data_IF_493804970434
#
_entry.id   IF_493804970434
#
_cell.length_a   1.000
_cell.length_b   1.000
_cell.length_c   1.000
_cell.angle_alpha   90.00
_cell.angle_beta   90.00
_cell.angle_gamma   90.00
#
_symmetry.space_group_name_H-M   'P 1'
#
loop_
_entity.id
_entity.type
_entity.pdbx_description
1 polymer ?
#
# COMPACT_ATOMS: atom_id res chain seq x y z
N UNK A 1 -1.31 -8.43 8.29
CA UNK A 1 -1.54 -7.53 7.02
C UNK A 1 0.06 -8.01 6.03
N UNK A 2 -0.12 -8.39 4.74
CA UNK A 2 1.26 -8.10 3.89
C UNK A 2 1.14 -7.45 2.76
N UNK A 3 2.23 -6.30 3.56
CA UNK A 3 2.58 -5.45 2.16
C UNK A 3 3.84 -5.19 2.05
N UNK A 4 3.88 -5.20 0.12
CA UNK A 4 5.08 -5.48 -0.39
C UNK A 4 4.76 -4.51 -1.83
N UNK A 5 6.30 -4.25 -2.33
CA UNK A 5 7.29 -3.70 -3.51
C UNK A 5 6.38 -2.66 -4.26
N UNK A 6 5.16 -2.20 -4.08
CA UNK A 6 4.64 -1.14 -5.02
C UNK A 6 5.41 -0.15 -5.32
N UNK A 7 6.48 0.48 -4.81
CA UNK A 7 7.65 1.66 -5.02
C UNK A 7 8.28 1.55 -6.49
N UNK A 8 8.58 -0.47 -6.17
CA UNK A 8 9.60 -0.35 -7.33
C UNK A 8 8.77 -0.74 -8.93
N UNK A 9 7.81 -1.06 -8.56
CA UNK A 9 6.87 -1.57 -9.60
C UNK A 9 6.41 -0.39 -10.33
N UNK A 10 5.86 0.46 -9.95
CA UNK A 10 5.53 2.04 -10.12
C UNK A 10 6.76 2.70 -10.70
N UNK A 11 7.68 2.93 -10.69
CA UNK A 11 8.85 3.75 -10.32
C UNK A 11 9.19 3.01 -12.39
N UNK A 12 9.31 1.30 -12.44
CA UNK A 12 9.85 0.97 -13.50
C UNK A 12 8.58 0.97 -14.82
N UNK A 13 7.18 0.80 -14.25
CA UNK A 13 6.25 1.49 -15.62
C UNK A 13 5.91 2.97 -15.94
N UNK A 14 6.45 3.89 -14.85
CA UNK A 14 6.59 5.20 -14.68
C UNK A 14 7.59 5.40 -15.47
N UNK A 15 8.97 4.87 -15.90
CA UNK A 15 9.78 5.25 -16.49
C UNK A 15 9.59 4.91 -17.87
N UNK A 16 8.94 3.43 -18.33
CA UNK A 16 8.32 2.99 -19.46
C UNK A 16 7.46 4.57 -20.21
N UNK A 17 6.07 4.95 -19.32
CA UNK A 17 5.80 5.72 -19.93
C UNK A 17 6.81 6.88 -20.35
N UNK A 18 7.42 7.34 -19.04
CA UNK A 18 8.15 8.30 -19.72
C UNK A 18 9.15 8.18 -21.17
N UNK A 19 9.98 7.13 -21.17
CA UNK A 19 10.13 7.06 -22.37
C UNK A 19 9.70 6.88 -23.88
N UNK A 20 8.68 6.12 -23.30
CA UNK A 20 7.40 5.79 -24.42
C UNK A 20 7.14 7.81 -25.02
N UNK A 21 6.91 8.54 -23.95
CA UNK A 21 6.19 9.48 -24.12
C UNK A 21 7.43 10.58 -24.96
N UNK A 22 8.76 10.30 -24.34
CA UNK A 22 9.86 11.11 -25.02
C UNK A 22 9.98 10.65 -26.13
N UNK A 23 9.50 9.47 -26.93
CA UNK A 23 9.75 9.46 -28.36
C UNK A 23 9.17 10.34 -29.21
N UNK A 24 7.70 10.29 -28.45
CA UNK A 24 6.64 10.47 -29.15
C UNK A 24 6.60 11.60 -29.29
N UNK A 25 6.79 12.64 -28.31
CA UNK A 25 6.27 14.17 -28.15
C UNK A 25 7.63 14.76 -28.81
N UNK A 26 7.83 16.17 -29.55
CA UNK A 26 9.03 17.10 -29.60
C UNK A 26 9.81 17.42 -28.14
N UNK A 27 11.08 17.71 -28.65
CA UNK A 27 11.36 18.41 -27.09
C UNK A 27 11.13 19.52 -26.72
N UNK A 28 10.56 20.41 -27.67
CA UNK A 28 9.70 21.86 -27.14
C UNK A 28 8.50 21.64 -26.26
N UNK A 29 7.84 20.72 -26.70
CA UNK A 29 6.22 20.32 -25.52
C UNK A 29 6.99 19.80 -24.12
N UNK A 30 7.60 20.15 -23.34
CA UNK A 30 7.33 20.08 -22.24
C UNK A 30 6.30 20.33 -21.50
N UNK A 31 5.45 19.44 -20.61
CA UNK A 31 4.35 19.87 -19.74
C UNK A 31 5.12 21.14 -19.00
N UNK A 32 4.91 22.35 -18.54
CA UNK A 32 5.95 23.58 -17.49
C UNK A 32 5.92 22.85 -16.29
N UNK A 33 4.72 22.42 -16.08
CA UNK A 33 4.76 21.76 -14.25
C UNK A 33 4.87 20.15 -14.31
N UNK A 34 6.69 20.15 -13.80
CA UNK A 34 6.83 19.00 -13.11
C UNK A 34 6.69 17.53 -13.88
N UNK A 35 7.55 17.71 -15.14
CA UNK A 35 7.69 16.57 -16.50
C UNK A 35 6.73 15.79 -16.36
N UNK A 36 5.39 16.12 -16.65
CA UNK A 36 4.06 15.18 -16.34
C UNK A 36 4.00 14.54 -17.66
N UNK A 37 3.84 13.45 -18.03
CA UNK A 37 4.01 12.66 -19.62
C UNK A 37 2.91 11.42 -19.49
N UNK A 38 1.71 12.64 -20.26
CA UNK A 38 0.48 12.07 -20.88
C UNK A 38 0.74 11.47 -22.21
N UNK A 39 0.76 10.21 -22.49
CA UNK A 39 0.20 9.17 -23.20
C UNK A 39 -1.51 9.40 -23.95
N UNK A 40 -1.88 9.68 -25.17
CA UNK A 40 -2.74 9.78 -25.06
C UNK A 40 -3.83 8.31 -25.37
N UNK A 41 -4.43 8.02 -25.05
CA UNK A 41 -5.60 6.98 -25.57
C UNK A 41 -6.31 6.87 -26.99
N UNK A 42 -6.03 5.75 -28.12
CA UNK A 42 -6.65 5.86 -29.22
C UNK A 42 -5.51 6.57 -30.45
N UNK A 43 -5.72 6.49 -31.68
CA UNK A 43 -4.95 7.08 -33.02
C UNK A 43 -4.34 8.67 -32.82
N UNK A 44 -3.15 8.13 -32.88
CA UNK A 44 -2.54 7.65 -33.68
C UNK A 44 -1.41 6.58 -32.55
N UNK A 45 -1.61 6.93 -31.41
CA UNK A 45 -0.59 6.29 -29.87
C UNK A 45 -1.32 5.11 -29.50
N UNK A 46 -2.15 4.47 -30.42
CA UNK A 46 -2.79 3.27 -29.92
C UNK A 46 -1.79 2.05 -29.36
N UNK A 47 -0.99 2.03 -30.10
CA UNK A 47 -0.06 0.94 -29.79
C UNK A 47 1.17 1.03 -28.50
N UNK A 48 1.76 2.56 -28.54
CA UNK A 48 2.13 2.83 -27.36
C UNK A 48 1.61 2.75 -26.20
N UNK A 49 0.03 3.14 -26.13
CA UNK A 49 -1.14 3.22 -24.78
C UNK A 49 -1.16 1.46 -24.64
N UNK A 50 -1.90 0.70 -25.54
CA UNK A 50 -1.75 -0.66 -25.41
C UNK A 50 -0.45 -1.47 -24.64
N UNK A 51 0.83 -0.65 -24.88
CA UNK A 51 1.72 -0.99 -24.41
C UNK A 51 2.26 -0.96 -23.56
N UNK A 52 2.23 0.53 -22.58
CA UNK A 52 1.92 0.98 -21.47
C UNK A 52 0.84 0.75 -20.32
N UNK A 53 -0.14 0.27 -20.92
CA UNK A 53 -1.42 -0.57 -20.26
C UNK A 53 -1.03 -1.73 -20.08
N UNK A 54 -0.84 -2.54 -20.69
CA UNK A 54 -0.42 -4.14 -20.60
C UNK A 54 0.83 -3.88 -19.34
N UNK A 55 2.00 -3.29 -19.78
CA UNK A 55 3.02 -3.07 -18.58
C UNK A 55 2.85 -2.49 -16.96
N UNK A 56 1.28 -1.74 -17.28
CA UNK A 56 0.68 -1.59 -15.80
C UNK A 56 0.46 -2.89 -15.01
N UNK A 57 -0.62 -3.50 -16.25
CA UNK A 57 -1.55 -5.01 -15.62
C UNK A 57 -0.51 -5.60 -15.40
N UNK A 58 0.75 -5.58 -16.08
CA UNK A 58 1.16 -7.44 -15.51
C UNK A 58 2.19 -6.55 -14.22
N UNK A 59 2.40 -5.60 -14.22
CA UNK A 59 3.30 -5.23 -12.93
C UNK A 59 2.25 -5.35 -11.99
N UNK A 60 0.87 -4.95 -11.64
CA UNK A 60 -0.06 -5.42 -10.93
C UNK A 60 -0.38 -6.47 -10.34
N UNK A 61 -0.41 -7.49 -11.64
CA UNK A 61 -0.57 -9.00 -11.19
C UNK A 61 0.87 -9.34 -10.55
N UNK A 62 2.12 -9.32 -11.01
CA UNK A 62 3.11 -9.36 -10.24
C UNK A 62 2.89 -9.59 -8.76
N UNK A 63 2.41 -7.75 -8.60
CA UNK A 63 2.25 -7.18 -6.94
C UNK A 63 1.51 -8.09 -6.31
N UNK A 64 0.42 -8.88 -6.83
CA UNK A 64 -0.96 -9.84 -6.49
C UNK A 64 0.51 -11.33 -6.14
N UNK A 65 1.05 -11.71 -6.99
CA UNK A 65 1.54 -12.68 -7.23
C UNK A 65 2.88 -12.94 -6.02
N UNK A 66 3.21 -11.78 -5.70
CA UNK A 66 4.02 -11.40 -4.92
C UNK A 66 3.87 -11.71 -3.40
N UNK A 67 2.76 -10.80 -3.00
CA UNK A 67 2.01 -11.12 -1.88
C UNK A 67 1.56 -12.33 -1.16
N UNK A 68 0.56 -12.99 -2.60
CA UNK A 68 0.57 -14.61 -2.12
C UNK A 68 1.48 -15.02 -2.13
N UNK A 69 2.93 -15.27 -2.64
CA UNK A 69 3.59 -15.90 -2.14
C UNK A 69 4.47 -15.68 -0.93
N UNK A 70 4.63 -14.31 -0.57
CA UNK A 70 4.90 -14.00 0.72
C UNK A 70 3.96 -14.47 1.81
N UNK A 71 2.80 -14.58 1.26
CA UNK A 71 1.39 -14.90 2.77
C UNK A 71 1.81 -16.60 2.83
N UNK A 72 2.42 -17.79 1.58
CA UNK A 72 2.71 -18.85 1.66
C UNK A 72 3.99 -19.21 2.61
N UNK A 73 4.57 -18.42 2.04
CA UNK A 73 6.30 -18.78 2.75
C UNK A 73 6.10 -17.95 4.13
N UNK A 74 5.42 -17.06 4.84
CA UNK A 74 4.87 -17.03 6.31
C UNK A 74 4.21 -17.73 7.10
N UNK A 75 3.03 -18.73 6.04
CA UNK A 75 2.31 -19.76 6.25
C UNK A 75 3.14 -21.09 6.49
N UNK A 76 3.94 -21.16 6.07
CA UNK A 76 5.57 -22.13 6.09
C UNK A 76 5.70 -22.00 7.09
N UNK A 77 6.36 -21.08 7.36
CA UNK A 77 7.39 -20.75 8.33
C UNK A 77 6.52 -20.90 10.13
N UNK A 78 5.50 -20.69 9.87
CA UNK A 78 4.54 -20.14 11.15
C UNK A 78 4.30 -21.55 11.30
N UNK A 79 3.68 -22.96 10.72
CA UNK A 79 3.50 -24.36 10.41
C UNK A 79 4.62 -24.92 11.18
N UNK A 80 5.90 -24.64 10.72
CA UNK A 80 7.13 -24.99 11.22
C UNK A 80 7.89 -24.87 12.61
N UNK A 81 7.59 -23.78 12.89
CA UNK A 81 7.47 -22.95 14.49
C UNK A 81 6.48 -23.55 14.98
N UNK A 82 5.25 -23.63 14.81
CA UNK A 82 3.95 -23.83 15.84
C UNK A 82 3.34 -24.72 16.16
N UNK A 83 4.11 -25.87 14.65
CA UNK A 83 3.47 -27.46 14.51
C UNK A 83 2.05 -27.46 13.57
N UNK A 84 1.45 -26.29 14.23
CA UNK A 84 0.13 -26.25 13.39
C UNK A 84 -0.93 -25.10 13.44
N UNK A 85 -0.34 -24.22 12.16
CA UNK A 85 -0.92 -23.07 11.60
C UNK A 85 -1.75 -22.84 10.88
N UNK A 86 -3.27 -22.67 10.44
CA UNK A 86 -3.61 -22.15 9.34
C UNK A 86 -3.69 -21.08 9.30
N UNK A 87 -3.96 -20.35 7.77
CA UNK A 87 -3.78 -18.81 7.21
C UNK A 87 -4.58 -18.97 6.12
N UNK A 88 -5.66 -18.20 6.29
CA UNK A 88 -6.48 -18.05 5.25
C UNK A 88 -5.89 -16.73 4.37
N UNK A 89 -6.26 -16.02 2.80
CA UNK A 89 -6.33 -15.03 2.58
C UNK A 89 -8.09 -14.71 2.64
N UNK A 90 -8.22 -13.28 2.85
CA UNK A 90 -8.67 -12.87 2.90
C UNK A 90 -9.60 -12.09 2.07
N UNK A 91 -8.51 -11.14 1.82
CA UNK A 91 -8.42 -10.18 0.45
C UNK A 91 -7.33 -10.17 0.16
N UNK A 92 -6.72 -9.16 -1.29
CA UNK A 92 -5.67 -8.78 -1.55
C UNK A 92 -6.29 -7.35 -2.31
N UNK A 93 -5.92 -6.30 -2.06
CA UNK A 93 -6.52 -5.23 -2.44
C UNK A 93 -5.05 -4.14 -2.83
N UNK A 94 -4.67 -3.58 -4.25
CA UNK A 94 -4.12 -2.71 -4.58
C UNK A 94 -4.34 -1.47 -4.18
N UNK A 95 -3.47 -0.29 -3.67
CA UNK A 95 -3.37 0.94 -3.49
C UNK A 95 -2.84 1.99 -4.24
N UNK A 96 -1.94 1.50 -5.16
CA UNK A 96 -1.48 2.17 -6.17
C UNK A 96 -1.96 1.62 -7.85
N UNK A 97 -2.66 1.75 -7.84
CA UNK A 97 -3.18 1.10 -9.13
C UNK A 97 -4.28 2.24 -10.67
N UNK A 98 -4.47 1.88 -11.14
CA UNK A 98 -5.31 2.37 -12.55
C UNK A 98 -6.30 1.07 -12.80
N UNK A 99 -7.50 1.40 -12.51
CA UNK A 99 -8.32 0.76 -12.96
C UNK A 99 -9.70 1.36 -13.73
N UNK A 100 -9.82 0.55 -14.87
CA UNK A 100 -11.47 0.78 -15.67
C UNK A 100 -12.84 0.41 -14.94
N UNK A 101 -13.81 1.96 -15.00
CA UNK A 101 -14.46 2.05 -13.99
C UNK A 101 -15.86 2.16 -15.15
N UNK A 102 -17.18 1.63 -15.32
CA UNK A 102 -18.16 2.07 -16.23
C UNK A 102 -18.81 2.71 -15.88
N UNK A 103 -19.19 4.17 -15.86
CA UNK A 103 -20.43 5.01 -15.24
C UNK A 103 -21.25 5.24 -15.58
N UNK A 104 -22.31 4.72 -15.95
CA UNK A 104 -23.31 6.41 -17.05
C UNK A 104 -23.00 5.52 -18.59
N UNK A 105 -22.49 4.27 -18.58
CA UNK A 105 -22.26 3.84 -19.80
C UNK A 105 -21.13 4.27 -20.71
N UNK A 106 -20.06 5.21 -19.82
CA UNK A 106 -19.00 5.55 -20.22
C UNK A 106 -18.00 5.05 -19.46
N UNK A 107 -16.94 4.78 -19.64
CA UNK A 107 -15.35 3.82 -19.30
C UNK A 107 -14.67 5.34 -18.85
N UNK A 108 -14.06 5.07 -17.20
CA UNK A 108 -13.81 6.06 -16.89
C UNK A 108 -12.07 5.34 -15.87
N UNK A 109 -11.18 6.05 -16.25
CA UNK A 109 -9.73 5.33 -15.98
C UNK A 109 -9.82 6.32 -14.25
N UNK A 110 -9.98 5.18 -13.35
CA UNK A 110 -9.97 5.83 -12.17
C UNK A 110 -8.40 5.19 -11.64
N UNK A 111 -7.51 6.49 -10.85
CA UNK A 111 -6.57 6.49 -10.87
C UNK A 111 -6.71 6.66 -8.75
N UNK A 112 -5.89 5.30 -8.45
CA UNK A 112 -5.80 5.53 -6.43
C UNK A 112 -4.26 5.22 -6.40
N UNK A 113 -4.05 6.43 -5.48
CA UNK A 113 -2.95 6.83 -4.98
C UNK A 113 -3.26 6.54 -3.23
N UNK A 114 -2.81 5.69 -2.60
CA UNK A 114 -2.78 5.99 -1.15
C UNK A 114 -4.35 5.48 -1.11
N UNK A 115 -5.02 4.80 -1.30
CA UNK A 115 -6.52 4.51 -1.55
C UNK A 115 -6.80 3.42 -2.41
N UNK A 116 -7.65 2.44 -1.70
CA UNK A 116 -8.05 1.04 -2.43
C UNK A 116 -9.66 1.03 -2.85
N UNK A 117 -10.13 0.42 -3.57
CA UNK A 117 -11.43 0.19 -3.89
C UNK A 117 -11.92 -0.21 -2.53
N UNK A 118 -13.53 0.59 -2.65
CA UNK A 118 -14.24 0.11 -2.09
C UNK A 118 -15.50 0.01 -2.26
N UNK A 119 -15.85 -1.00 -3.45
CA UNK A 119 -17.21 -1.50 -3.58
C UNK A 119 -18.34 -1.89 -2.94
N UNK A 120 -19.45 -1.18 -2.93
CA UNK A 120 -20.51 -1.49 -2.27
C UNK A 120 -20.76 -3.18 -2.56
N UNK A 121 -22.90 -3.23 -2.57
CA UNK A 121 -23.48 -4.45 -3.06
C UNK A 121 -23.22 -4.65 -4.68
N UNK A 122 -23.45 -3.11 -5.45
CA UNK A 122 -23.69 -4.27 -6.90
C UNK A 122 -22.21 -4.19 -7.29
N UNK A 123 -21.21 -3.91 -6.78
CA UNK A 123 -20.08 -4.61 -7.14
C UNK A 123 -19.16 -5.73 -7.09
N UNK A 124 -20.27 -5.97 -6.14
CA UNK A 124 -19.76 -7.48 -5.33
C UNK A 124 -20.33 -8.00 -5.42
N UNK A 125 -21.41 -8.15 -6.17
CA UNK A 125 -22.54 -9.48 -6.52
C UNK A 125 -22.09 -10.75 -6.90
N UNK A 126 -21.29 -10.81 -7.95
CA UNK A 126 -20.61 -12.25 -8.60
C UNK A 126 -19.25 -12.40 -7.07
N UNK A 127 -19.53 -12.08 -6.21
CA UNK A 127 -18.05 -12.43 -5.14
C UNK A 127 -18.85 -12.53 -3.94
N UNK A 128 -17.88 -13.63 -2.92
CA UNK A 128 -18.61 -14.02 -1.72
C UNK A 128 -18.49 -12.82 -0.81
N UNK A 129 -18.36 -11.66 -1.40
CA UNK A 129 -18.72 -10.33 -0.55
C UNK A 129 -19.87 -9.53 -1.23
N UNK A 130 -20.78 -10.32 -1.97
CA UNK A 130 -21.88 -9.60 -2.11
C UNK A 130 -23.04 -8.86 -1.41
N UNK A 131 -22.84 -9.57 -0.32
CA UNK A 131 -24.45 -8.56 0.66
C UNK A 131 -23.08 -7.96 2.10
N UNK A 132 -22.30 -8.15 1.67
CA UNK A 132 -21.79 -7.03 2.54
C UNK A 132 -19.98 -5.80 1.90
N UNK A 133 -20.13 -6.20 1.08
CA UNK A 133 -19.72 -5.27 0.59
C UNK A 133 -17.70 -5.16 0.42
N UNK A 134 -17.02 -4.72 -0.15
CA UNK A 134 -16.08 -4.81 -0.61
C UNK A 134 -14.45 -4.57 0.48
N UNK A 135 -13.84 -5.63 1.02
CA UNK A 135 -12.87 -5.68 2.43
C UNK A 135 -12.36 -4.46 2.00
N UNK A 136 -12.05 -3.89 2.79
CA UNK A 136 -11.36 -2.58 3.09
C UNK A 136 -9.96 -2.38 4.21
N UNK A 137 -9.05 -2.74 4.11
CA UNK A 137 -7.87 -3.17 4.96
C UNK A 137 -7.08 -1.64 4.79
N UNK A 138 -7.20 -0.81 6.22
CA UNK A 138 -6.98 0.29 6.63
C UNK A 138 -5.62 -0.20 7.66
N UNK A 139 -4.31 0.02 7.37
CA UNK A 139 -3.29 -0.31 8.18
C UNK A 139 -2.99 0.68 8.74
N UNK A 140 -2.77 0.50 10.62
CA UNK A 140 -1.75 1.25 11.38
C UNK A 140 -0.75 1.80 10.91
N UNK A 141 0.64 2.12 11.88
CA UNK A 141 1.56 1.78 11.67
C UNK A 141 2.17 0.88 12.99
N UNK A 142 3.38 0.71 12.83
CA UNK A 142 4.00 -0.15 14.08
C UNK A 142 3.52 0.27 14.94
N UNK A 143 3.36 -1.07 15.99
CA UNK A 143 2.45 -0.35 17.06
C UNK A 143 1.15 -0.26 17.21
N UNK A 144 0.48 0.54 15.89
CA UNK A 144 -0.95 1.64 15.95
C UNK A 144 -1.90 0.09 15.92
N UNK A 145 -3.11 0.36 15.91
CA UNK A 145 -4.10 -0.51 15.56
C UNK A 145 -3.83 -0.70 13.96
N UNK A 146 -4.82 -1.63 12.99
CA UNK A 146 -5.12 -1.91 12.15
C UNK A 146 -6.56 -2.28 11.65
N UNK A 147 -7.57 -1.26 11.59
CA UNK A 147 -9.19 -1.76 10.95
C UNK A 147 -9.48 -2.72 9.59
N UNK A 148 -10.45 -3.30 9.62
CA UNK A 148 -10.85 -3.75 8.81
C UNK A 148 -12.48 -3.05 8.26
N UNK A 149 -12.91 -2.96 6.85
CA UNK A 149 -13.81 -2.10 6.90
C UNK A 149 -14.48 -3.21 6.00
N UNK A 150 -15.97 -3.23 5.12
CA UNK A 150 -16.76 -2.70 4.37
C UNK A 150 -16.83 -1.83 3.61
N UNK A 151 -16.54 -2.28 2.16
CA UNK A 151 -16.75 -1.02 1.24
C UNK A 151 -18.48 -0.57 1.00
N UNK A 152 -18.81 0.58 1.09
CA UNK A 152 -20.28 1.07 0.68
C UNK A 152 -20.82 1.77 -0.39
N UNK A 153 -19.95 1.43 -1.56
CA UNK A 153 -19.89 1.92 -3.11
C UNK A 153 -20.07 3.04 -3.29
N UNK A 154 -19.47 3.90 -2.39
CA UNK A 154 -19.78 6.01 -2.32
C UNK A 154 -19.31 6.22 -3.76
N UNK A 155 -20.15 6.84 -4.60
CA UNK A 155 -19.54 7.24 -5.82
C UNK A 155 -18.95 8.83 -5.42
N UNK A 156 -19.07 9.22 -4.71
CA UNK A 156 -18.55 10.70 -3.99
C UNK A 156 -17.39 10.63 -3.86
N UNK A 157 -17.17 9.45 -2.91
CA UNK A 157 -15.71 8.65 -2.66
C UNK A 157 -14.71 8.27 -3.93
N UNK A 158 -15.41 8.21 -4.98
CA UNK A 158 -15.16 7.73 -6.12
C UNK A 158 -14.74 5.97 -6.19
N UNK A 159 -16.12 5.21 -5.25
CA UNK A 159 -15.87 3.83 -4.80
C UNK A 159 -14.42 3.40 -4.44
N UNK A 160 -13.86 4.46 -3.30
CA UNK A 160 -12.52 4.41 -2.65
C UNK A 160 -12.82 4.98 -1.27
N UNK A 161 -11.73 3.98 -0.41
CA UNK A 161 -11.31 4.25 0.63
C UNK A 161 -9.91 4.50 0.76
N UNK A 162 -9.73 5.39 1.69
CA UNK A 162 -8.08 5.72 1.97
C UNK A 162 -7.47 4.25 2.59
N UNK A 163 -6.23 4.45 2.50
CA UNK A 163 -5.60 2.57 2.85
C UNK A 163 -3.92 3.44 3.67
N UNK A 164 -4.55 3.75 5.30
CA UNK A 164 -3.49 3.90 6.18
C UNK A 164 -3.66 5.12 6.64
N UNK A 165 -3.07 5.73 7.54
CA UNK A 165 -3.17 7.36 8.40
C UNK A 165 -2.39 7.82 7.94
N UNK A 166 -1.86 7.96 6.62
CA UNK A 166 -0.69 8.60 6.34
C UNK A 166 0.22 9.62 7.18
N UNK A 167 1.26 10.05 6.62
CA UNK A 167 2.45 10.46 7.12
C UNK A 167 2.29 12.05 8.05
N UNK A 168 2.66 12.49 8.90
CA UNK A 168 2.38 13.60 9.39
C UNK A 168 3.91 14.45 9.49
N UNK A 169 5.02 13.39 9.29
CA UNK A 169 6.05 14.13 8.76
C UNK A 169 7.11 13.13 8.12
N UNK A 170 8.11 13.58 7.22
CA UNK A 170 9.11 12.80 6.35
C UNK A 170 10.00 11.98 6.52
N UNK A 171 10.27 11.05 6.20
CA UNK A 171 10.98 9.88 6.57
C UNK A 171 12.50 10.62 6.99
N UNK A 172 12.82 11.69 6.61
CA UNK A 172 13.87 12.51 6.97
C UNK A 172 13.86 12.93 8.70
N UNK A 173 12.57 13.59 8.66
CA UNK A 173 12.40 14.21 9.76
C UNK A 173 11.91 12.84 10.70
N UNK A 174 11.65 11.98 10.63
CA UNK A 174 11.10 11.00 11.47
C UNK A 174 12.57 9.99 12.20
N UNK A 175 13.67 10.04 11.23
CA UNK A 175 14.87 9.64 11.43
C UNK A 175 15.74 10.66 12.45
N UNK A 176 15.55 11.99 12.65
CA UNK A 176 15.85 12.87 13.42
C UNK A 176 15.40 13.10 14.47
N UNK A 177 13.83 12.43 14.48
CA UNK A 177 13.38 12.60 15.81
C UNK A 177 14.08 12.14 17.01
N UNK A 178 13.73 12.61 18.19
CA UNK A 178 14.07 12.38 19.73
C UNK A 178 14.53 10.80 19.43
N UNK A 179 15.73 10.46 20.25
CA UNK A 179 15.50 9.00 20.93
C UNK A 179 15.08 8.35 21.64
N UNK A 180 14.56 9.36 23.15
CA UNK A 180 13.33 8.92 23.59
C UNK A 180 12.15 8.37 23.33
N UNK A 181 11.77 9.30 22.01
CA UNK A 181 10.22 8.54 21.60
C UNK A 181 10.42 7.52 21.04
N UNK A 182 11.94 7.34 20.12
CA UNK A 182 12.49 6.03 19.65
C UNK A 182 12.52 4.65 20.77
N UNK A 183 13.01 4.90 21.69
CA UNK A 183 13.18 4.01 22.71
C UNK A 183 11.92 3.76 23.64
N UNK A 184 10.99 4.62 24.06
CA UNK A 184 9.45 4.28 24.48
C UNK A 184 8.96 3.25 23.28
N UNK A 185 9.20 3.87 22.14
CA UNK A 185 8.47 2.79 20.74
C UNK A 185 8.88 1.63 21.28
N UNK A 186 10.06 1.34 21.08
CA UNK A 186 11.29 0.03 21.28
C UNK A 186 10.75 -0.71 22.65
N UNK A 187 10.16 -0.11 23.34
CA UNK A 187 9.98 -0.73 25.06
C UNK A 187 8.75 -1.45 25.21
N UNK A 188 7.80 -0.56 24.14
CA UNK A 188 6.51 -1.01 24.02
C UNK A 188 5.83 -2.40 23.13
N UNK A 189 6.63 -2.24 21.80
CA UNK A 189 6.42 -3.01 20.57
C UNK A 189 8.07 -3.90 20.01
N UNK A 190 7.31 -5.02 19.76
CA UNK A 190 7.85 -6.43 19.19
C UNK A 190 8.35 -6.21 17.42
N UNK A 191 9.63 -5.95 17.13
CA UNK A 191 9.74 -5.21 15.53
C UNK A 191 11.32 -6.56 15.38
N UNK A 192 10.86 -7.36 14.43
CA UNK A 192 11.32 -8.52 13.91
C UNK A 192 11.79 -7.79 12.79
N UNK A 193 13.66 -7.95 12.65
CA UNK A 193 14.33 -7.50 11.17
C UNK A 193 15.16 -8.53 11.19
N UNK A 194 15.79 -8.71 9.59
CA UNK A 194 17.04 -9.59 9.44
C UNK A 194 18.20 -9.21 10.62
N UNK A 195 18.07 -7.84 10.49
CA UNK A 195 19.38 -7.62 11.82
C UNK A 195 18.72 -7.48 12.94
N UNK A 196 19.50 -8.42 14.15
CA UNK A 196 18.88 -8.50 15.31
C UNK A 196 20.27 -7.82 15.66
N UNK A 197 19.36 -6.68 16.38
CA UNK A 197 20.68 -5.64 17.23
C UNK A 197 21.60 -6.35 18.86
N UNK A 198 20.72 -7.02 19.31
CA UNK A 198 21.25 -8.34 20.54
C UNK A 198 22.47 -9.07 19.92
N UNK A 199 22.41 -9.13 18.69
CA UNK A 199 23.40 -10.34 18.31
C UNK A 199 24.98 -10.10 18.44
N UNK A 200 25.45 -11.18 19.20
CA UNK A 200 26.83 -10.61 19.58
C UNK A 200 28.11 -9.69 18.34
N UNK A 201 27.77 -10.80 17.37
CA UNK A 201 28.58 -10.46 16.25
C UNK A 201 27.90 -8.35 15.57
N UNK A 202 27.45 -8.05 15.87
CA UNK A 202 27.08 -6.97 15.52
C UNK A 202 27.08 -6.05 16.66
N UNK A 203 28.00 -6.17 18.11
CA UNK A 203 28.25 -5.63 19.07
C UNK A 203 29.07 -4.17 18.46
N UNK A 204 29.96 -4.73 17.47
CA UNK A 204 31.17 -3.68 17.29
C UNK A 204 31.25 -3.30 15.92
N UNK A 205 29.17 -3.44 15.64
CA UNK A 205 29.20 -2.86 13.64
C UNK A 205 28.15 -2.00 14.24
N UNK A 206 28.66 -0.35 14.64
CA UNK A 206 28.27 0.73 14.39
C UNK A 206 27.57 1.37 13.14
N UNK A 207 28.23 0.85 12.22
CA UNK A 207 27.82 1.14 11.27
C UNK A 207 26.10 0.47 10.70
N UNK A 208 26.25 -0.79 10.90
CA UNK A 208 25.02 -1.44 10.76
C UNK A 208 23.62 -1.07 11.80
N UNK A 209 24.08 -1.37 12.90
CA UNK A 209 23.56 -0.74 14.25
C UNK A 209 22.79 0.72 13.76
N UNK A 210 23.50 1.62 13.19
CA UNK A 210 22.87 2.94 12.97
C UNK A 210 22.27 2.66 11.88
N UNK A 211 22.44 2.09 10.77
CA UNK A 211 21.61 2.00 9.71
C UNK A 211 20.11 1.25 9.74
N UNK A 212 20.46 0.21 10.62
CA UNK A 212 18.89 -0.46 11.44
C UNK A 212 18.10 0.63 11.85
N UNK A 213 18.53 1.23 12.94
CA UNK A 213 17.78 2.29 13.91
C UNK A 213 17.40 3.64 12.84
N UNK A 214 17.69 3.79 11.77
CA UNK A 214 17.53 4.39 11.00
C UNK A 214 16.22 4.25 10.17
N UNK A 215 16.15 2.84 9.53
CA UNK A 215 15.37 1.96 8.99
C UNK A 215 14.15 2.05 9.46
N UNK A 216 13.84 1.82 11.35
CA UNK A 216 12.94 1.49 12.16
C UNK A 216 12.69 3.17 12.36
N UNK A 217 13.34 3.92 12.71
CA UNK A 217 12.89 5.25 12.97
C UNK A 217 11.88 6.32 11.80
N UNK A 218 12.10 5.70 10.46
CA UNK A 218 11.43 6.01 9.28
C UNK A 218 10.34 5.75 9.39
N UNK A 219 9.87 4.80 9.74
CA UNK A 219 8.59 4.37 9.86
C UNK A 219 8.09 4.08 11.26
N UNK A 220 8.21 4.31 12.19
CA UNK A 220 7.94 4.57 13.90
C UNK A 220 6.65 5.20 13.86
N UNK A 221 5.90 5.17 14.91
CA UNK A 221 4.45 5.54 14.89
C UNK A 221 4.06 7.00 14.98
N UNK A 222 5.33 7.83 15.70
CA UNK A 222 5.38 8.85 16.07
C UNK A 222 5.44 10.07 14.12
N UNK A 223 5.66 9.29 12.91
CA UNK A 223 5.53 9.87 12.15
C UNK A 223 4.50 9.79 11.24
N UNK A 224 3.48 9.53 11.83
CA UNK A 224 1.80 8.80 11.15
C UNK A 224 1.08 9.86 12.01
N UNK A 225 -0.54 9.72 10.97
CA UNK A 225 -1.46 10.64 11.76
C UNK A 225 -1.96 9.16 12.39
N UNK A 226 -3.16 9.89 13.13
CA UNK A 226 -4.00 8.75 14.33
C UNK A 226 -4.73 7.99 12.91
N UNK A 227 -4.60 6.83 13.43
CA UNK A 227 -5.37 5.79 12.32
C UNK A 227 -6.51 5.93 12.96
N UNK A 228 -7.04 5.90 14.18
CA UNK A 228 -8.34 6.12 14.52
C UNK A 228 -9.23 7.30 13.81
N UNK A 229 -8.60 8.22 13.91
CA UNK A 229 -9.17 9.76 12.99
C UNK A 229 -9.88 8.98 11.65
N UNK A 230 -8.98 8.64 10.90
CA UNK A 230 -8.89 7.84 9.70
C UNK A 230 -10.29 7.33 9.72
N UNK A 231 -10.18 6.34 10.43
CA UNK A 231 -11.36 5.54 10.31
C UNK A 231 -12.40 6.36 10.42
N UNK A 232 -12.92 6.87 11.55
CA UNK A 232 -13.94 7.85 11.39
C UNK A 232 -14.41 8.14 10.60
N UNK A 233 -13.60 9.14 9.67
CA UNK A 233 -13.59 9.32 8.59
C UNK A 233 -14.44 8.91 7.64
N UNK A 234 -13.95 7.22 7.14
CA UNK A 234 -14.30 6.63 6.31
C UNK A 234 -15.75 6.43 6.59
N UNK A 235 -16.12 6.14 8.29
CA UNK A 235 -17.78 5.86 8.54
C UNK A 235 -18.82 7.04 8.29
N UNK A 236 -17.76 8.74 9.00
CA UNK A 236 -18.93 9.49 8.45
C UNK A 236 -18.86 10.17 7.23
N UNK A 237 -18.44 9.73 6.41
CA UNK A 237 -18.17 9.65 5.04
C UNK A 237 -19.33 9.02 4.08
N UNK A 238 -19.65 7.91 4.59
CA UNK A 238 -19.58 6.62 4.08
C UNK A 238 -19.31 6.36 3.09
N UNK A 239 -18.06 6.14 3.35
CA UNK A 239 -17.30 5.23 2.23
C UNK A 239 -17.36 3.89 2.27
N UNK A 240 -17.29 3.51 4.05
CA UNK A 240 -16.93 2.11 4.28
C UNK A 240 -17.55 2.06 5.70
N UNK A 241 -17.97 0.57 6.52
CA UNK A 241 -18.67 0.51 7.24
C UNK A 241 -17.34 -0.66 8.47
N UNK A 242 -17.30 -0.18 9.43
CA UNK A 242 -16.22 -0.80 10.29
C UNK A 242 -16.84 -2.49 10.74
N UNK A 243 -15.95 -3.05 10.30
CA UNK A 243 -15.91 -4.64 10.65
C UNK A 243 -15.23 -4.89 11.95
N UNK A 244 -14.02 -4.73 11.98
CA UNK A 244 -12.96 -5.32 12.90
C UNK A 244 -11.58 -4.26 13.15
N UNK A 245 -11.25 -3.79 14.53
CA UNK A 245 -10.17 -3.31 14.85
C UNK A 245 -9.05 -4.69 15.60
N UNK A 246 -8.10 -4.34 14.80
CA UNK A 246 -6.82 -5.46 14.75
C UNK A 246 -5.69 -4.57 15.92
N UNK A 247 -5.31 -5.34 16.84
CA UNK A 247 -4.39 -5.13 18.09
C UNK A 247 -3.14 -5.95 17.27
N UNK A 248 -1.61 -4.97 17.17
CA UNK A 248 -0.74 -5.42 16.35
C UNK A 248 0.14 -6.30 18.01
N UNK A 249 0.39 -7.13 17.39
CA UNK A 249 1.35 -8.36 18.15
C UNK A 249 2.81 -8.12 18.24
N UNK A 250 3.39 -8.21 16.78
CA UNK A 250 4.70 -7.96 16.03
C UNK A 250 4.36 -7.14 14.87
N UNK A 251 5.62 -6.46 14.85
CA UNK A 251 6.31 -6.39 13.15
C UNK A 251 7.32 -7.19 12.72
N UNK A 252 6.89 -7.24 11.39
CA UNK A 252 8.54 -8.54 10.76
C UNK A 252 8.41 -7.10 9.55
N UNK A 253 9.72 -6.51 9.77
CA UNK A 253 10.31 -5.49 8.67
C UNK A 253 11.50 -6.10 8.02
N UNK A 254 11.22 -6.07 6.77
CA UNK A 254 12.89 -6.72 5.91
C UNK A 254 13.49 -5.53 5.61
#
# INVERSE_FOLDING_TARGET
MIHSGSLMIGHHTGLLNKGICKSIYPRNRKHPANEIYILPEGEPFRKEWDRVWSATYNAGNFGFANRLFLGLMLQKALTEALHEFDMKLVYDSPHNFIWNKSVGGRTHYLHRKGACSAGGFDEMADTPYAYYGEPVMIPGSMGSSSYMFCGKGNPDSLWSAGRGAGRKMSRGEAIHESDRLFQEFMERFHIVTPIDPDRADLRGRADILAKWRETIKAEAPYAYKDISEIARVHIDHGMADPVARMEPVMTIKA
#
